data_IF_006683986713
#
_entry.id   IF_006683986713
#
_cell.length_a   1.000
_cell.length_b   1.000
_cell.length_c   1.000
_cell.angle_alpha   90.00
_cell.angle_beta   90.00
_cell.angle_gamma   90.00
#
_symmetry.space_group_name_H-M   'P 1'
#
loop_
_entity.id
_entity.type
_entity.pdbx_description
1 polymer ?
#
# COMPACT_ATOMS: atom_id res chain seq x y z
N UNK A 1 7.25 -31.34 -28.64
CA UNK A 1 7.84 -31.01 -27.35
C UNK A 1 7.27 -30.21 -26.73
N UNK A 2 6.70 -31.05 -25.42
CA UNK A 2 5.83 -30.06 -24.58
C UNK A 2 6.90 -29.68 -23.19
N UNK A 3 6.91 -28.34 -22.62
CA UNK A 3 7.62 -28.10 -21.57
C UNK A 3 7.16 -28.67 -20.40
N UNK A 4 8.20 -29.77 -19.62
CA UNK A 4 8.32 -30.03 -18.02
C UNK A 4 7.79 -28.68 -17.36
N UNK A 5 6.74 -28.32 -16.37
CA UNK A 5 6.35 -27.91 -15.64
C UNK A 5 6.66 -28.78 -14.22
N UNK A 6 7.73 -28.50 -13.74
CA UNK A 6 8.48 -28.96 -12.04
C UNK A 6 7.32 -28.50 -11.16
N UNK A 7 6.81 -29.05 -10.47
CA UNK A 7 6.16 -28.52 -8.94
C UNK A 7 7.33 -28.45 -7.99
N UNK A 8 7.35 -27.11 -7.43
CA UNK A 8 8.16 -26.37 -6.76
C UNK A 8 7.36 -27.47 -5.44
N UNK A 9 8.23 -28.72 -4.70
CA UNK A 9 7.68 -29.28 -3.39
C UNK A 9 7.94 -28.18 -2.59
N UNK A 10 7.07 -28.28 -1.74
CA UNK A 10 7.05 -27.37 -0.91
C UNK A 10 7.02 -28.82 0.63
N UNK A 11 8.73 -28.33 0.90
CA UNK A 11 8.77 -29.10 2.04
C UNK A 11 8.26 -28.98 3.23
N UNK A 12 7.31 -29.18 3.96
CA UNK A 12 6.93 -28.82 4.95
C UNK A 12 7.28 -30.26 5.86
N UNK A 13 8.43 -29.73 6.16
CA UNK A 13 8.85 -30.45 7.42
C UNK A 13 7.99 -31.01 8.21
N UNK A 14 7.39 -31.72 8.79
CA UNK A 14 6.50 -32.04 10.25
C UNK A 14 8.03 -32.21 11.26
N UNK A 15 8.52 -30.78 11.72
CA UNK A 15 9.04 -31.02 13.01
C UNK A 15 7.51 -31.71 13.88
N UNK A 16 8.08 -32.82 14.58
CA UNK A 16 7.13 -32.97 15.48
C UNK A 16 6.99 -31.87 17.06
N UNK A 17 5.76 -32.13 17.41
CA UNK A 17 5.81 -31.01 18.76
C UNK A 17 6.74 -30.90 19.91
N UNK A 18 7.79 -30.13 19.44
CA UNK A 18 9.12 -29.47 19.88
C UNK A 18 8.30 -28.82 21.08
N UNK A 19 8.15 -29.18 22.37
CA UNK A 19 7.79 -28.18 23.82
C UNK A 19 7.86 -27.00 23.48
N UNK A 20 7.20 -26.15 22.75
CA UNK A 20 7.71 -24.51 23.16
C UNK A 20 7.64 -24.50 24.46
N UNK A 21 9.12 -24.18 24.84
CA UNK A 21 9.32 -23.47 26.57
C UNK A 21 8.34 -22.54 25.94
N UNK A 22 7.20 -22.37 26.73
CA UNK A 22 6.76 -21.14 26.83
C UNK A 22 8.17 -20.04 27.95
N UNK A 23 8.66 -19.07 27.10
CA UNK A 23 9.17 -18.25 27.45
C UNK A 23 8.40 -17.40 28.62
N UNK A 24 9.52 -16.84 28.90
CA UNK A 24 8.91 -15.99 30.05
C UNK A 24 7.44 -14.81 29.54
N UNK A 25 6.87 -15.20 29.61
CA UNK A 25 5.34 -14.66 29.38
C UNK A 25 5.84 -12.67 29.40
N UNK A 26 5.81 -12.01 28.53
CA UNK A 26 5.88 -10.51 28.99
C UNK A 26 4.83 -9.93 29.56
N UNK A 27 4.99 -9.35 30.51
CA UNK A 27 3.64 -8.64 31.67
C UNK A 27 3.25 -7.64 30.75
N UNK A 28 2.07 -7.84 30.80
CA UNK A 28 1.02 -6.42 30.02
C UNK A 28 1.60 -5.09 30.99
N UNK A 29 1.46 -4.17 30.11
CA UNK A 29 1.25 -2.81 30.95
C UNK A 29 0.63 -2.38 31.65
N UNK A 30 -0.96 -2.83 30.73
CA UNK A 30 -1.96 -2.79 32.12
C UNK A 30 -2.08 -3.57 33.74
N UNK A 31 -1.68 -2.71 34.43
CA UNK A 31 -2.28 -3.00 35.83
C UNK A 31 -3.29 -3.68 35.99
N UNK A 32 -3.31 -4.90 37.24
CA UNK A 32 -4.85 -5.23 36.98
C UNK A 32 -5.17 -4.03 38.57
N UNK A 33 -6.51 -3.76 38.42
CA UNK A 33 -7.14 -3.48 39.30
C UNK A 33 -7.27 -3.83 40.84
N UNK A 34 -7.20 -4.81 40.67
CA UNK A 34 -6.74 -5.50 42.36
C UNK A 34 -5.35 -5.17 42.94
N UNK A 35 -4.36 -5.41 42.03
CA UNK A 35 -2.75 -4.88 42.21
C UNK A 35 -2.83 -3.13 42.53
N UNK A 36 -3.50 -2.90 41.70
CA UNK A 36 -3.66 -0.87 42.09
C UNK A 36 -4.29 -0.58 43.27
N UNK A 37 -5.43 -1.57 43.92
CA UNK A 37 -6.15 -0.89 44.70
C UNK A 37 -5.60 -1.63 46.35
N UNK A 38 -4.69 -2.32 46.07
CA UNK A 38 -4.07 -2.95 47.29
C UNK A 38 -2.51 -2.44 47.27
N UNK A 39 -1.84 -1.55 46.90
CA UNK A 39 -1.08 -0.41 47.06
C UNK A 39 -0.67 -0.25 48.69
N UNK A 40 0.31 -0.66 49.25
CA UNK A 40 1.01 0.31 50.48
C UNK A 40 1.33 1.49 50.57
N UNK A 41 1.56 1.79 49.20
CA UNK A 41 2.47 3.14 49.40
C UNK A 41 1.25 3.87 48.45
N UNK A 42 0.60 4.70 49.05
CA UNK A 42 -0.68 5.70 48.60
C UNK A 42 0.25 6.38 48.01
N UNK A 43 -0.42 7.09 46.79
CA UNK A 43 -0.53 8.78 46.41
C UNK A 43 -1.04 9.31 47.31
N UNK A 44 -0.35 10.78 46.86
CA UNK A 44 -1.04 12.12 48.15
C UNK A 44 -2.70 11.67 46.98
N UNK A 45 -3.33 12.63 48.10
CA UNK A 45 -5.02 12.61 48.03
C UNK A 45 -5.74 13.28 46.19
N UNK A 46 -4.44 14.26 45.93
CA UNK A 46 -4.43 15.14 44.93
C UNK A 46 -4.61 14.12 43.44
N UNK A 47 -2.90 13.33 43.72
CA UNK A 47 -2.37 12.78 42.33
C UNK A 47 -3.02 11.09 42.70
N UNK A 48 -4.47 10.68 43.68
CA UNK A 48 -4.43 9.39 43.82
C UNK A 48 -5.03 8.92 42.79
N UNK A 49 -6.48 9.47 42.40
CA UNK A 49 -7.52 8.84 41.03
C UNK A 49 -6.83 8.60 39.87
N UNK A 50 -5.67 10.00 39.57
CA UNK A 50 -4.96 10.03 38.24
C UNK A 50 -3.85 9.01 38.38
N UNK A 51 -3.63 8.55 39.39
CA UNK A 51 -2.18 8.24 39.06
C UNK A 51 -2.74 6.25 39.43
N UNK A 52 -3.89 5.83 39.73
CA UNK A 52 -4.60 5.08 39.38
C UNK A 52 -5.18 4.54 38.05
N UNK A 53 -5.84 5.19 37.72
CA UNK A 53 -6.43 5.35 36.25
C UNK A 53 -4.82 5.41 35.27
N UNK A 54 -4.02 5.70 35.15
CA UNK A 54 -2.84 5.71 34.78
C UNK A 54 -2.13 3.96 34.90
N UNK A 55 -1.99 3.78 35.57
CA UNK A 55 -1.18 2.14 36.26
C UNK A 55 -2.40 1.42 35.48
N UNK A 56 -3.84 1.38 35.99
CA UNK A 56 -5.03 0.71 34.95
C UNK A 56 -5.21 0.68 33.64
N UNK A 57 -4.96 1.87 33.30
CA UNK A 57 -5.06 2.42 31.47
C UNK A 57 -3.40 1.65 30.96
N UNK A 58 -2.39 1.64 31.82
CA UNK A 58 -1.04 1.50 31.24
C UNK A 58 -0.40 2.85 30.24
N UNK A 59 -0.84 3.99 30.49
CA UNK A 59 -0.68 5.08 29.82
C UNK A 59 -0.49 6.47 30.94
N UNK A 60 0.23 6.99 30.57
CA UNK A 60 0.78 8.98 31.59
C UNK A 60 -0.44 9.52 30.66
N UNK A 61 -1.28 10.23 31.38
CA UNK A 61 -2.00 11.68 31.13
C UNK A 61 -0.48 12.49 31.24
N UNK A 62 -0.15 13.39 31.90
CA UNK A 62 0.73 14.54 32.49
C UNK A 62 2.27 13.82 33.26
N UNK A 63 2.93 15.49 34.06
CA UNK A 63 3.66 15.04 34.54
C UNK A 63 3.17 15.80 35.81
N UNK A 64 2.15 16.18 36.01
CA UNK A 64 1.89 16.58 37.52
C UNK A 64 1.84 15.87 38.39
N UNK A 65 1.73 14.46 38.53
CA UNK A 65 1.84 13.27 39.48
C UNK A 65 2.86 12.68 39.23
N UNK A 66 4.01 13.23 38.94
CA UNK A 66 5.49 12.20 38.91
C UNK A 66 6.07 11.36 39.84
N UNK A 67 5.83 12.29 41.09
CA UNK A 67 6.44 11.55 42.27
C UNK A 67 5.65 10.21 42.72
N UNK A 68 4.05 10.83 42.86
CA UNK A 68 3.21 9.24 43.36
C UNK A 68 3.42 8.34 42.57
N UNK A 69 3.31 8.77 40.74
CA UNK A 69 3.28 7.94 39.87
C UNK A 69 4.47 6.52 40.03
N UNK A 70 5.82 7.46 40.29
CA UNK A 70 7.12 6.50 40.53
C UNK A 70 6.61 6.07 42.03
N UNK A 71 6.28 6.24 43.17
CA UNK A 71 6.21 5.88 44.03
C UNK A 71 5.12 4.37 44.30
N UNK A 72 3.93 5.09 43.21
CA UNK A 72 2.49 3.77 43.12
C UNK A 72 3.32 2.47 42.37
N UNK A 73 4.56 2.99 41.00
CA UNK A 73 5.15 2.22 40.32
C UNK A 73 6.07 1.33 41.09
N UNK A 74 7.16 1.58 41.88
CA UNK A 74 7.72 1.27 42.32
C UNK A 74 7.40 0.29 43.17
N UNK A 75 6.11 0.16 44.11
CA UNK A 75 5.19 -0.51 44.41
C UNK A 75 4.52 -1.95 44.04
N UNK A 76 4.61 -1.80 42.56
CA UNK A 76 3.99 -2.52 41.38
C UNK A 76 4.90 -3.84 41.05
N UNK A 77 6.25 -3.31 40.59
CA UNK A 77 7.25 -3.93 40.05
C UNK A 77 7.74 -4.92 40.79
N UNK A 78 7.89 -6.32 40.37
CA UNK A 78 8.51 -7.65 40.61
C UNK A 78 9.74 -7.78 39.89
N UNK A 79 10.74 -8.35 40.44
CA UNK A 79 12.32 -8.85 39.90
C UNK A 79 11.85 -9.23 39.13
N UNK A 80 10.99 -10.69 38.63
CA UNK A 80 10.95 -11.03 37.55
C UNK A 80 10.44 -10.30 36.60
N UNK A 81 9.34 -9.34 36.69
CA UNK A 81 8.81 -8.20 35.50
C UNK A 81 9.65 -8.44 34.54
N UNK A 82 8.85 -8.33 32.91
CA UNK A 82 9.67 -7.95 31.82
C UNK A 82 8.09 -7.92 31.45
N UNK A 83 8.68 -6.68 30.27
CA UNK A 83 7.95 -5.78 29.32
C UNK A 83 8.31 -6.04 28.16
N UNK A 84 7.59 -5.48 26.71
CA UNK A 84 8.03 -5.39 25.67
C UNK A 84 7.74 -4.51 25.30
N UNK A 85 8.76 -3.60 24.78
CA UNK A 85 8.73 -2.48 24.07
C UNK A 85 9.01 -2.24 22.14
N UNK A 86 8.76 -1.30 21.96
CA UNK A 86 9.16 -1.18 20.16
C UNK A 86 9.69 -0.26 19.92
N UNK A 87 11.05 -0.22 19.75
CA UNK A 87 12.12 0.46 19.66
C UNK A 87 11.95 1.37 17.93
N UNK A 88 11.67 0.61 16.95
CA UNK A 88 11.45 1.59 15.58
C UNK A 88 9.74 0.46 15.49
N UNK A 89 9.30 1.28 14.61
CA UNK A 89 8.20 0.94 13.69
C UNK A 89 8.01 1.47 12.31
N UNK A 90 8.16 0.99 11.53
CA UNK A 90 7.94 1.44 10.07
C UNK A 90 6.60 0.91 9.25
N UNK A 91 5.63 1.32 8.64
CA UNK A 91 4.70 0.66 8.02
C UNK A 91 5.11 1.38 6.68
N UNK A 92 4.67 0.27 5.87
CA UNK A 92 4.84 0.70 4.20
C UNK A 92 3.50 -0.14 4.02
N UNK A 93 3.29 0.19 2.26
CA UNK A 93 1.91 -0.48 1.65
C UNK A 93 2.52 -1.47 1.92
N UNK A 94 3.07 -2.99 1.42
CA UNK A 94 3.69 -4.04 1.15
C UNK A 94 3.93 -4.70 2.72
N UNK A 95 4.65 -4.03 3.65
CA UNK A 95 5.53 -4.50 4.94
C UNK A 95 5.09 -3.47 6.07
N UNK A 96 5.53 -4.69 7.14
CA UNK A 96 5.57 -3.92 8.48
C UNK A 96 7.32 -4.15 9.10
N UNK A 97 7.24 -3.15 9.32
CA UNK A 97 9.17 -3.58 9.72
C UNK A 97 8.96 -2.96 11.40
N UNK A 98 9.55 -4.00 12.40
CA UNK A 98 9.76 -3.66 13.53
C UNK A 98 10.91 -4.49 14.26
N UNK A 99 11.59 -3.53 15.50
CA UNK A 99 12.94 -3.79 16.10
C UNK A 99 12.06 -3.72 17.51
N UNK A 100 11.99 -5.28 17.90
CA UNK A 100 11.75 -5.24 19.08
C UNK A 100 12.66 -5.40 20.53
N UNK A 101 11.78 -4.95 22.04
CA UNK A 101 13.06 -5.78 22.94
C UNK A 101 12.08 -5.30 23.96
N UNK A 102 12.90 -5.89 25.15
CA UNK A 102 12.64 -6.60 26.25
C UNK A 102 12.85 -5.35 27.52
N UNK A 103 12.11 -5.33 28.43
CA UNK A 103 12.66 -4.25 29.46
C UNK A 103 12.61 -5.25 30.65
N UNK A 104 13.40 -5.19 31.58
CA UNK A 104 13.46 -5.76 32.60
C UNK A 104 14.03 -5.50 33.81
N UNK A 105 13.96 -5.75 35.00
CA UNK A 105 14.40 -5.29 36.16
C UNK A 105 14.22 -3.71 36.20
N UNK A 106 12.82 -3.27 36.35
CA UNK A 106 12.61 -1.74 35.66
C UNK A 106 12.63 -1.48 37.37
N UNK A 107 12.78 -0.32 37.82
CA UNK A 107 12.99 0.66 38.69
C UNK A 107 11.50 1.44 39.51
N UNK A 108 10.58 1.74 38.25
CA UNK A 108 9.14 1.58 38.48
C UNK A 108 8.66 1.03 36.96
N UNK A 109 7.11 0.94 37.66
CA UNK A 109 6.28 0.60 36.21
C UNK A 109 6.20 1.47 35.26
N UNK A 110 6.34 0.73 33.96
CA UNK A 110 6.76 1.62 32.81
C UNK A 110 4.89 1.62 32.19
N UNK A 111 5.36 3.19 32.20
CA UNK A 111 3.52 3.48 30.82
C UNK A 111 4.02 4.02 29.66
N UNK A 112 2.92 3.72 29.02
CA UNK A 112 2.76 4.17 27.71
C UNK A 112 3.14 6.13 27.69
N UNK A 113 3.58 6.65 26.68
CA UNK A 113 3.56 7.81 26.30
C UNK A 113 2.16 8.29 26.18
N UNK A 114 1.26 9.72 26.66
CA UNK A 114 -0.22 9.89 26.40
C UNK A 114 -0.41 9.36 24.72
N UNK A 115 0.26 9.79 23.60
CA UNK A 115 -0.76 9.39 22.28
C UNK A 115 0.15 8.24 21.72
N UNK A 116 0.83 7.54 22.12
CA UNK A 116 1.30 6.03 21.99
C UNK A 116 0.35 4.89 22.37
N UNK A 117 0.40 4.23 21.26
CA UNK A 117 -0.04 2.59 22.00
C UNK A 117 0.48 1.50 22.72
N UNK A 118 2.27 1.98 21.90
CA UNK A 118 3.21 1.06 22.66
C UNK A 118 4.31 1.44 23.70
N UNK A 119 4.73 0.87 24.82
CA UNK A 119 5.79 1.21 25.28
C UNK A 119 6.76 1.74 24.13
N UNK A 120 7.84 2.60 24.46
CA UNK A 120 9.00 3.08 23.27
C UNK A 120 10.11 3.12 24.55
N UNK A 121 11.36 3.06 23.75
CA UNK A 121 12.57 3.03 24.28
C UNK A 121 12.55 4.04 25.34
N UNK A 122 11.97 5.15 25.18
CA UNK A 122 12.25 6.41 25.93
C UNK A 122 10.97 6.19 27.52
N UNK A 123 9.97 5.71 27.18
CA UNK A 123 9.45 5.22 28.14
C UNK A 123 9.67 4.28 29.18
N UNK A 124 10.63 3.03 28.83
CA UNK A 124 11.11 2.42 29.58
C UNK A 124 12.62 2.83 30.17
N UNK A 125 12.98 3.47 29.50
CA UNK A 125 14.54 3.98 29.98
C UNK A 125 13.88 4.79 31.08
N UNK A 126 12.85 5.68 30.97
CA UNK A 126 12.37 6.69 32.36
C UNK A 126 12.06 5.78 33.39
N UNK A 127 11.37 4.53 33.36
CA UNK A 127 11.39 3.48 34.38
C UNK A 127 12.33 3.02 34.60
N UNK A 128 13.34 3.51 34.31
CA UNK A 128 14.60 2.97 34.95
C UNK A 128 14.75 0.66 34.55
N UNK A 129 14.18 0.85 33.08
CA UNK A 129 14.32 -0.88 33.07
C UNK A 129 16.19 -1.02 32.41
N UNK A 130 16.54 -2.23 32.45
CA UNK A 130 17.42 -2.82 31.82
C UNK A 130 16.70 -3.31 30.44
N UNK A 131 17.16 -2.75 29.53
CA UNK A 131 17.03 -2.90 28.17
C UNK A 131 17.66 -4.67 27.60
N UNK A 132 17.28 -5.33 26.71
CA UNK A 132 17.62 -6.20 25.58
C UNK A 132 16.84 -6.44 24.41
N UNK A 133 17.02 -6.98 23.17
CA UNK A 133 16.64 -7.20 22.23
C UNK A 133 15.92 -8.48 22.39
N UNK A 134 14.30 -8.77 22.11
CA UNK A 134 13.46 -9.33 22.17
C UNK A 134 13.88 -10.30 21.59
N UNK A 135 13.73 -11.60 21.99
CA UNK A 135 13.83 -12.35 20.87
C UNK A 135 13.11 -13.80 21.38
N UNK A 136 12.08 -13.77 20.98
CA UNK A 136 11.05 -14.70 21.30
C UNK A 136 9.48 -14.62 19.96
N UNK A 137 8.96 -15.28 20.58
CA UNK A 137 7.17 -15.32 19.64
C UNK A 137 6.57 -13.98 19.77
N UNK A 138 5.96 -13.77 18.44
CA UNK A 138 4.70 -12.39 18.62
C UNK A 138 3.65 -13.17 17.93
N UNK A 139 2.34 -13.30 18.59
CA UNK A 139 1.47 -13.74 18.16
C UNK A 139 0.71 -12.83 17.64
N UNK A 140 0.26 -13.23 16.10
CA UNK A 140 -0.80 -12.32 15.62
C UNK A 140 -2.17 -12.43 15.46
N UNK A 141 -2.48 -11.62 16.18
CA UNK A 141 -3.92 -11.62 16.28
C UNK A 141 -4.98 -11.15 15.59
N UNK A 142 -5.73 -11.48 14.34
CA UNK A 142 -6.58 -10.85 13.87
C UNK A 142 -7.95 -10.11 14.47
N UNK A 143 -8.45 -9.12 13.95
CA UNK A 143 -9.69 -8.74 14.40
C UNK A 143 -10.31 -8.27 13.36
N UNK A 144 -11.86 -9.16 13.04
CA UNK A 144 -12.80 -8.44 12.38
C UNK A 144 -13.30 -7.85 12.82
N UNK A 145 -14.37 -7.06 11.98
CA UNK A 145 -14.70 -5.55 11.73
C UNK A 145 -16.22 -5.66 12.51
N UNK A 146 -16.15 -7.16 13.09
CA UNK A 146 -17.38 -7.27 15.16
C UNK A 146 -16.64 -7.13 15.94
N UNK A 147 -15.49 -7.01 15.92
CA UNK A 147 -14.18 -7.18 17.19
C UNK A 147 -13.86 -8.83 17.53
N UNK A 148 -14.35 -9.58 16.68
CA UNK A 148 -14.02 -11.10 17.02
C UNK A 148 -12.43 -11.03 16.85
N UNK A 149 -11.91 -11.89 17.98
CA UNK A 149 -10.56 -11.87 17.74
C UNK A 149 -9.93 -13.91 17.19
N UNK A 150 -9.23 -13.67 16.20
CA UNK A 150 -8.42 -15.51 16.09
C UNK A 150 -7.47 -15.32 15.75
N UNK A 151 -7.08 -16.05 15.67
CA UNK A 151 -5.54 -16.15 16.42
C UNK A 151 -4.84 -17.34 15.15
N UNK A 152 -5.40 -17.21 13.54
CA UNK A 152 -5.23 -18.78 12.54
C UNK A 152 -3.54 -18.74 12.53
N UNK A 153 -2.81 -17.91 12.71
CA UNK A 153 -1.51 -18.22 12.37
C UNK A 153 -0.55 -18.27 13.63
N UNK A 154 0.61 -19.35 13.19
CA UNK A 154 1.90 -19.59 14.08
C UNK A 154 2.44 -18.47 14.45
N UNK A 155 2.44 -18.08 15.96
CA UNK A 155 3.50 -17.40 16.37
C UNK A 155 4.77 -17.07 15.33
N UNK A 156 5.49 -15.53 15.44
CA UNK A 156 6.33 -15.27 14.42
C UNK A 156 7.14 -14.82 15.15
N UNK A 157 8.90 -15.72 14.49
CA UNK A 157 10.12 -15.28 15.42
C UNK A 157 10.70 -13.64 15.58
N UNK A 158 11.28 -13.01 16.45
CA UNK A 158 11.85 -11.74 15.75
C UNK A 158 13.28 -12.81 15.89
N UNK A 159 14.36 -12.02 15.06
CA UNK A 159 15.63 -12.06 14.76
C UNK A 159 16.69 -11.99 15.84
N UNK A 160 17.71 -12.23 15.88
CA UNK A 160 19.06 -11.90 17.05
C UNK A 160 18.78 -10.37 17.60
N UNK A 161 18.78 -9.40 16.40
CA UNK A 161 18.63 -8.26 16.81
C UNK A 161 17.15 -7.63 17.19
N UNK A 162 16.55 -8.67 17.59
CA UNK A 162 14.89 -8.24 18.10
C UNK A 162 13.96 -7.36 16.90
N UNK A 163 14.50 -7.67 15.18
CA UNK A 163 13.65 -7.18 14.54
C UNK A 163 12.79 -8.53 13.72
N UNK A 164 11.62 -8.00 13.46
CA UNK A 164 10.47 -8.53 12.36
C UNK A 164 9.77 -7.93 11.57
N UNK A 165 9.98 -8.40 10.48
CA UNK A 165 9.38 -8.20 9.00
C UNK A 165 8.19 -9.14 8.57
N UNK A 166 6.84 -8.30 8.64
CA UNK A 166 5.76 -9.23 7.73
C UNK A 166 5.85 -8.36 6.49
N UNK A 167 5.27 -9.48 5.78
CA UNK A 167 4.66 -8.97 4.41
C UNK A 167 3.29 -9.55 4.22
N UNK A 168 2.37 -8.36 4.02
CA UNK A 168 1.15 -8.41 3.91
C UNK A 168 0.68 -9.17 2.82
N UNK A 169 1.22 -8.86 1.72
CA UNK A 169 1.16 -10.51 0.68
C UNK A 169 1.38 -12.11 1.44
N UNK A 170 2.20 -12.18 2.24
CA UNK A 170 2.83 -14.02 2.86
C UNK A 170 1.39 -14.05 3.78
N UNK A 171 1.26 -12.80 4.80
CA UNK A 171 -0.23 -13.17 5.71
C UNK A 171 -1.34 -13.54 4.80
N UNK A 172 -1.82 -12.78 4.05
CA UNK A 172 -2.92 -12.95 2.90
C UNK A 172 -3.04 -14.29 2.40
N UNK A 173 -1.99 -14.89 1.67
CA UNK A 173 -1.62 -15.95 1.14
C UNK A 173 -1.64 -17.19 2.15
N UNK A 174 -1.07 -16.73 3.52
CA UNK A 174 -0.96 -17.48 4.69
C UNK A 174 -2.54 -17.86 5.20
N UNK A 175 -3.84 -16.93 5.23
CA UNK A 175 -4.60 -17.43 5.63
C UNK A 175 -5.75 -18.01 4.89
N UNK A 176 -5.77 -17.52 3.58
CA UNK A 176 -6.37 -18.45 1.91
C UNK A 176 -6.24 -19.40 2.44
N UNK A 177 -4.70 -20.15 2.49
CA UNK A 177 -4.01 -21.81 2.59
C UNK A 177 -4.94 -22.27 4.20
N UNK A 178 -5.38 -21.78 4.92
CA UNK A 178 -6.28 -22.07 6.10
C UNK A 178 -7.31 -22.05 6.23
N UNK A 179 -8.30 -21.66 4.59
CA UNK A 179 -9.35 -21.47 4.88
C UNK A 179 -9.92 -20.55 5.97
N UNK A 180 -9.44 -19.30 6.30
CA UNK A 180 -9.36 -18.04 7.70
C UNK A 180 -10.15 -16.59 6.67
N UNK A 181 -9.68 -16.78 5.04
CA UNK A 181 -10.49 -15.92 4.27
C UNK A 181 -9.37 -15.32 3.88
N UNK A 182 -9.52 -13.28 3.58
CA UNK A 182 -8.36 -12.73 3.47
C UNK A 182 -7.80 -11.98 4.29
N UNK A 183 -6.98 -10.26 4.22
CA UNK A 183 -6.61 -9.96 5.20
C UNK A 183 -7.75 -8.60 4.73
N UNK A 184 -8.38 -8.57 4.01
CA UNK A 184 -9.51 -7.33 3.72
C UNK A 184 -10.48 -8.04 4.62
N UNK A 185 -11.20 -8.95 4.78
CA UNK A 185 -11.83 -9.46 6.05
C UNK A 185 -11.99 -9.23 7.46
N UNK A 186 -10.92 -8.53 7.60
CA UNK A 186 -9.84 -8.44 8.75
C UNK A 186 -9.89 -6.56 9.20
N UNK A 187 -10.58 -6.14 10.20
CA UNK A 187 -10.21 -4.49 10.56
C UNK A 187 -8.47 -3.86 10.86
N UNK A 188 -8.41 -5.09 11.96
CA UNK A 188 -6.63 -4.81 12.48
C UNK A 188 -6.17 -6.26 12.65
N UNK A 189 -4.98 -6.21 12.67
CA UNK A 189 -3.68 -7.44 13.20
C UNK A 189 -3.15 -6.60 14.34
N UNK A 190 -3.11 -7.60 15.52
CA UNK A 190 -2.93 -6.98 16.78
C UNK A 190 -1.72 -7.88 16.95
N UNK A 191 -0.26 -7.48 17.63
CA UNK A 191 0.68 -8.24 17.56
C UNK A 191 1.43 -7.73 19.11
N UNK A 192 1.27 -9.24 19.38
CA UNK A 192 1.60 -10.04 20.61
C UNK A 192 1.03 -9.86 21.24
N UNK A 193 0.80 -10.26 22.97
CA UNK A 193 -0.53 -11.06 23.67
C UNK A 193 -0.85 -9.72 24.12
N UNK A 194 -2.14 -9.17 23.91
CA UNK A 194 -2.50 -7.87 24.54
C UNK A 194 -1.97 -6.71 23.49
N UNK A 195 -1.53 -7.35 22.30
CA UNK A 195 -0.89 -6.00 21.19
C UNK A 195 -0.23 -5.28 22.14
N UNK A 196 0.67 -5.79 22.74
CA UNK A 196 2.24 -5.12 23.52
C UNK A 196 3.21 -4.40 22.09
N UNK A 197 2.99 -5.18 21.03
CA UNK A 197 4.37 -4.41 20.05
C UNK A 197 2.93 -4.35 19.12
N UNK A 198 2.13 -3.92 19.26
CA UNK A 198 1.14 -2.73 18.67
C UNK A 198 0.13 -3.08 17.95
N UNK A 199 -0.99 -2.52 16.91
CA UNK A 199 -1.49 -2.96 15.99
C UNK A 199 -1.29 -2.24 14.48
N UNK A 200 -1.78 -2.89 13.43
CA UNK A 200 -1.97 -2.40 12.10
C UNK A 200 -3.62 -2.17 11.91
N UNK A 201 -4.02 -1.04 11.48
CA UNK A 201 -5.00 -0.68 11.22
C UNK A 201 -5.16 -1.16 9.74
N UNK A 202 -6.02 -2.22 9.41
CA UNK A 202 -6.14 -2.78 7.57
C UNK A 202 -6.76 -1.88 7.05
N UNK A 203 -7.66 -1.44 7.73
CA UNK A 203 -8.71 -0.92 6.48
C UNK A 203 -8.20 0.30 6.01
N UNK A 204 -7.34 0.95 7.37
CA UNK A 204 -6.48 2.37 6.52
C UNK A 204 -5.59 1.67 5.60
N UNK A 205 -4.68 0.71 5.72
CA UNK A 205 -4.03 0.53 5.35
C UNK A 205 -4.52 -0.13 3.30
N UNK A 206 -5.94 -0.64 3.85
CA UNK A 206 -6.29 -0.72 2.35
C UNK A 206 -7.00 0.49 1.76
N UNK A 207 -7.33 1.46 2.56
CA UNK A 207 -7.88 2.74 1.86
C UNK A 207 -6.78 3.45 1.31
N UNK A 208 -5.93 3.63 1.83
CA UNK A 208 -4.28 4.15 1.51
C UNK A 208 -3.71 2.62 0.00
N UNK A 209 -3.85 2.13 0.31
CA UNK A 209 -3.51 0.86 -1.39
C UNK A 209 -4.40 1.57 -2.52
N UNK A 210 -5.87 1.44 -2.16
CA UNK A 210 -6.72 2.26 -3.28
C UNK A 210 -6.22 3.37 -4.14
N UNK A 211 -5.98 4.39 -3.04
CA UNK A 211 -5.57 5.72 -3.31
C UNK A 211 -4.05 5.93 -4.54
N UNK A 212 -3.16 4.75 -3.88
CA UNK A 212 -2.29 4.75 -4.60
C UNK A 212 -2.37 3.72 -6.18
N UNK A 213 -2.68 2.76 -6.11
CA UNK A 213 -3.41 2.08 -7.18
C UNK A 213 -4.04 3.19 -8.01
N UNK A 214 -5.28 3.82 -7.66
CA UNK A 214 -5.49 5.23 -8.57
C UNK A 214 -4.47 6.27 -8.87
N UNK A 215 -3.60 6.87 -8.21
CA UNK A 215 -2.62 7.60 -8.46
C UNK A 215 -1.82 6.70 -9.59
N UNK A 216 -1.44 5.34 -9.91
CA UNK A 216 -0.78 4.47 -10.65
C UNK A 216 -1.51 4.80 -11.87
N UNK A 217 -2.88 4.46 -12.23
CA UNK A 217 -4.09 4.72 -13.10
C UNK A 217 -3.83 6.02 -13.65
N UNK A 218 -3.84 6.96 -12.83
CA UNK A 218 -4.23 8.43 -13.59
C UNK A 218 -3.13 8.35 -14.05
N UNK A 219 -1.71 8.14 -13.73
CA UNK A 219 -0.20 8.39 -14.21
C UNK A 219 -0.13 7.37 -15.69
N UNK A 220 -1.30 6.78 -16.17
CA UNK A 220 -1.50 5.83 -16.98
C UNK A 220 -0.48 4.27 -16.82
N UNK A 221 -0.39 4.32 -15.92
CA UNK A 221 0.66 2.94 -15.59
C UNK A 221 -0.93 2.06 -14.29
N UNK A 222 -1.65 1.35 -15.22
CA UNK A 222 -2.94 0.34 -14.79
C UNK A 222 -4.08 0.15 -15.78
N UNK A 223 -4.29 -0.73 -15.24
CA UNK A 223 -5.41 -0.47 -15.99
C UNK A 223 -7.31 -0.17 -15.40
N UNK A 224 -7.28 0.88 -15.61
CA UNK A 224 -8.98 1.89 -15.20
C UNK A 224 -10.28 1.14 -14.82
N UNK A 225 -10.19 -0.20 -15.29
CA UNK A 225 -11.13 -0.76 -15.34
C UNK A 225 -11.02 -2.03 -14.10
N UNK A 226 -9.82 -2.21 -14.28
CA UNK A 226 -9.46 -3.42 -13.22
C UNK A 226 -9.24 -2.65 -11.80
N UNK A 227 -9.18 -1.75 -11.77
CA UNK A 227 -9.04 -0.30 -10.90
C UNK A 227 -10.47 -0.54 -10.45
N UNK A 228 -11.48 -0.28 -10.85
CA UNK A 228 -12.92 0.20 -10.79
C UNK A 228 -13.57 -1.31 -10.38
N UNK A 229 -13.22 -2.40 -10.93
CA UNK A 229 -13.49 -4.02 -10.97
C UNK A 229 -13.03 -4.02 -9.10
N UNK A 230 -11.80 -3.89 -8.54
CA UNK A 230 -11.00 -4.02 -7.52
C UNK A 230 -11.22 -3.37 -6.21
N UNK A 231 -11.77 -1.78 -6.68
CA UNK A 231 -12.33 -0.99 -5.41
C UNK A 231 -13.53 -0.66 -5.47
N UNK A 232 -14.88 -1.33 -5.25
CA UNK A 232 -15.94 -0.39 -6.18
C UNK A 232 -16.52 0.50 -5.24
N UNK A 233 -16.20 0.37 -4.21
CA UNK A 233 -16.42 1.16 -2.46
C UNK A 233 -15.82 2.56 -3.06
N UNK A 234 -14.61 2.85 -3.90
CA UNK A 234 -13.60 3.89 -4.41
C UNK A 234 -14.66 5.10 -4.16
N UNK A 235 -14.25 6.40 -3.66
CA UNK A 235 -15.36 7.62 -3.89
C UNK A 235 -14.83 8.04 -5.13
N UNK A 236 -13.55 7.79 -6.02
CA UNK A 236 -13.00 8.22 -6.97
C UNK A 236 -13.64 7.01 -7.98
N UNK A 237 -14.45 5.59 -7.82
CA UNK A 237 -14.40 5.03 -8.78
C UNK A 237 -15.14 5.00 -10.05
N UNK A 238 -16.03 5.97 -10.27
CA UNK A 238 -16.67 6.55 -11.27
C UNK A 238 -15.75 7.43 -12.26
N UNK A 239 -15.00 8.11 -11.45
CA UNK A 239 -13.78 8.54 -12.03
C UNK A 239 -12.93 7.47 -13.27
N UNK A 240 -12.54 6.84 -12.23
CA UNK A 240 -11.87 5.16 -12.73
C UNK A 240 -12.64 5.01 -14.21
N UNK A 241 -14.16 4.59 -13.66
CA UNK A 241 -15.12 4.48 -14.73
C UNK A 241 -14.96 5.32 -16.13
N UNK A 242 -15.04 6.57 -16.07
CA UNK A 242 -14.85 7.24 -17.20
C UNK A 242 -13.60 7.09 -17.93
N UNK A 243 -12.40 6.98 -16.94
CA UNK A 243 -11.16 6.69 -17.54
C UNK A 243 -11.08 5.63 -18.51
N UNK A 244 -11.75 4.33 -18.25
CA UNK A 244 -11.46 2.87 -18.83
C UNK A 244 -12.95 3.61 -20.12
N UNK A 245 -13.67 3.79 -19.98
CA UNK A 245 -14.54 4.34 -21.02
C UNK A 245 -13.50 4.98 -22.07
N UNK A 246 -12.95 5.78 -21.83
CA UNK A 246 -12.06 7.18 -22.96
C UNK A 246 -11.09 6.05 -23.50
N UNK A 247 -10.07 5.40 -22.40
CA UNK A 247 -9.28 4.48 -23.24
C UNK A 247 -10.07 3.96 -23.81
N UNK A 248 -11.40 3.25 -23.78
CA UNK A 248 -11.59 1.98 -24.80
C UNK A 248 -12.17 2.59 -26.03
N UNK A 249 -12.61 3.60 -25.64
CA UNK A 249 -13.42 4.84 -27.02
C UNK A 249 -11.94 5.12 -27.71
N UNK A 250 -10.83 5.55 -27.10
CA UNK A 250 -9.53 6.03 -28.07
C UNK A 250 -9.25 4.57 -28.68
N UNK A 251 -8.94 3.61 -28.46
CA UNK A 251 -8.60 2.35 -28.99
C UNK A 251 -9.75 1.74 -30.30
N UNK A 252 -11.07 1.98 -30.20
CA UNK A 252 -11.86 1.71 -30.83
C UNK A 252 -11.75 2.96 -31.99
N UNK A 253 -11.50 4.54 -31.80
CA UNK A 253 -10.99 5.43 -32.59
C UNK A 253 -9.74 4.94 -33.55
N UNK A 254 -9.18 4.46 -32.88
CA UNK A 254 -7.49 4.55 -33.60
C UNK A 254 -7.68 3.03 -34.14
N UNK A 255 -8.47 1.92 -33.82
CA UNK A 255 -8.90 0.95 -34.73
C UNK A 255 -9.75 1.49 -35.92
N UNK A 256 -10.76 2.29 -36.19
CA UNK A 256 -11.41 2.57 -37.19
C UNK A 256 -10.84 3.12 -38.19
N UNK A 257 -9.76 4.01 -37.28
CA UNK A 257 -8.80 4.74 -38.34
C UNK A 257 -7.47 4.06 -38.96
N UNK A 258 -7.04 3.03 -38.30
CA UNK A 258 -6.05 1.86 -39.29
C UNK A 258 -7.47 0.72 -40.51
N UNK A 259 -9.06 0.83 -40.17
CA UNK A 259 -9.85 0.72 -40.95
C UNK A 259 -10.13 1.03 -42.25
N UNK A 260 -9.89 2.34 -41.80
CA UNK A 260 -10.20 3.70 -43.06
C UNK A 260 -8.50 3.47 -43.67
N UNK A 261 -7.72 3.26 -43.48
CA UNK A 261 -6.27 3.10 -43.73
C UNK A 261 -5.74 1.69 -44.79
N UNK A 262 -6.96 1.28 -44.49
CA UNK A 262 -6.85 -0.13 -45.08
C UNK A 262 -5.47 -1.13 -44.17
N UNK A 263 -5.66 -0.71 -42.88
CA UNK A 263 -4.23 -1.87 -42.13
C UNK A 263 -4.82 -2.61 -41.50
N UNK A 264 -6.02 -2.44 -40.89
CA UNK A 264 -7.16 -3.37 -40.17
C UNK A 264 -8.47 -3.47 -41.12
N UNK A 265 -8.51 -4.95 -41.16
CA UNK A 265 -10.03 -5.62 -42.01
C UNK A 265 -11.05 -5.22 -40.96
N UNK A 266 -12.32 -4.74 -41.74
CA UNK A 266 -13.48 -3.89 -40.97
C UNK A 266 -14.16 -5.56 -39.79
N UNK A 267 -13.66 -6.26 -40.85
CA UNK A 267 -14.06 -7.59 -39.88
C UNK A 267 -13.83 -8.00 -38.43
N UNK A 268 -12.34 -7.91 -38.92
CA UNK A 268 -11.43 -7.97 -37.56
C UNK A 268 -11.43 -6.69 -36.37
N UNK A 269 -12.22 -5.73 -36.85
CA UNK A 269 -12.59 -4.61 -36.14
C UNK A 269 -14.15 -5.07 -35.35
N UNK A 270 -15.20 -5.06 -36.29
CA UNK A 270 -15.97 -5.80 -35.46
C UNK A 270 -16.20 -7.18 -34.75
N UNK A 271 -15.34 -7.97 -34.84
CA UNK A 271 -15.08 -8.73 -34.09
C UNK A 271 -14.26 -8.49 -32.75
N UNK A 272 -13.57 -7.43 -32.52
CA UNK A 272 -12.98 -6.88 -31.60
C UNK A 272 -13.72 -6.24 -30.75
N UNK A 273 -14.46 -5.55 -31.47
CA UNK A 273 -15.38 -4.17 -30.86
C UNK A 273 -16.66 -4.41 -31.27
N UNK A 274 -17.27 -5.68 -30.51
CA UNK A 274 -19.08 -6.12 -30.86
C UNK A 274 -19.93 -4.65 -30.48
N UNK A 275 -19.43 -4.01 -29.61
CA UNK A 275 -20.61 -2.85 -29.26
C UNK A 275 -19.90 -1.51 -29.39
N UNK A 276 -19.23 -1.13 -30.52
CA UNK A 276 -18.56 -0.17 -30.60
C UNK A 276 -19.77 0.89 -31.14
N UNK A 277 -19.72 2.77 -30.66
CA UNK A 277 -20.58 2.98 -31.22
C UNK A 277 -20.08 3.48 -32.62
N UNK A 278 -19.08 3.18 -33.53
CA UNK A 278 -18.80 3.24 -34.27
C UNK A 278 -19.16 2.08 -35.79
N UNK A 279 -19.77 1.18 -34.62
CA UNK A 279 -20.05 -0.23 -35.91
C UNK A 279 -20.78 -0.09 -37.22
N UNK A 280 -21.65 0.82 -36.94
CA UNK A 280 -22.91 1.45 -38.31
C UNK A 280 -21.91 2.06 -39.99
N UNK A 281 -20.89 2.63 -39.48
CA UNK A 281 -20.03 3.33 -39.91
C UNK A 281 -18.85 2.11 -40.89
N UNK A 282 -18.63 1.33 -39.63
CA UNK A 282 -17.60 0.14 -40.64
C UNK A 282 -18.58 -1.14 -41.03
N UNK A 283 -19.67 -1.29 -40.77
CA UNK A 283 -20.48 -2.16 -41.98
C UNK A 283 -21.07 -1.22 -43.12
N UNK A 284 -20.80 -0.01 -42.82
CA UNK A 284 -20.95 0.45 -44.30
C UNK A 284 -20.07 0.51 -45.47
N UNK A 285 -19.11 0.44 -44.75
CA UNK A 285 -17.52 0.35 -45.81
C UNK A 285 -17.31 -1.56 -45.98
N UNK A 286 -17.95 -1.98 -45.18
CA UNK A 286 -17.83 -3.89 -45.81
C UNK A 286 -18.98 -3.54 -46.89
N UNK A 287 -19.77 -3.44 -46.59
CA UNK A 287 -20.93 -3.17 -47.76
C UNK A 287 -20.34 -2.48 -49.35
N UNK A 288 -19.86 -1.12 -49.24
CA UNK A 288 -19.41 -0.01 -49.86
C UNK A 288 -18.37 -1.02 -50.89
N UNK A 289 -17.52 -1.71 -50.01
CA UNK A 289 -16.55 -3.23 -51.40
C UNK A 289 -16.65 -4.43 -51.60
N UNK A 290 -18.14 -4.47 -51.21
CA UNK A 290 -18.67 -5.86 -51.15
C UNK A 290 -19.17 -5.61 -52.67
N UNK A 291 -19.56 -4.52 -53.20
CA UNK A 291 -20.63 -4.01 -54.14
C UNK A 291 -18.98 -3.84 -55.39
N UNK A 292 -19.02 -4.53 -56.33
CA UNK A 292 -18.33 -4.82 -57.15
C UNK A 292 -18.96 -3.13 -58.12
N UNK A 293 -17.58 -2.59 -58.74
CA UNK A 293 -17.46 -1.70 -59.37
C UNK A 293 -18.92 -2.11 -61.19
N UNK A 294 -20.11 -2.77 -60.25
CA UNK A 294 -20.69 -3.24 -61.89
C UNK A 294 -21.25 -1.68 -62.59
N UNK A 295 -20.59 -0.98 -63.04
CA UNK A 295 -20.84 0.17 -64.11
C UNK A 295 -19.59 0.96 -64.24
N UNK A 296 -18.79 0.28 -64.74
CA UNK A 296 -18.01 1.10 -66.34
C UNK A 296 -18.82 0.54 -67.15
N UNK A 297 -19.80 1.50 -68.00
CA UNK A 297 -19.96 1.28 -69.27
C UNK A 297 -18.89 0.97 -69.75
N UNK A 298 -18.48 0.02 -70.67
CA UNK A 298 -17.90 -0.54 -71.59
C UNK A 298 -18.14 1.06 -72.46
N UNK A 299 -17.13 1.65 -73.09
CA UNK A 299 -17.15 2.46 -74.06
C UNK A 299 -16.96 1.61 -75.22
N UNK A 300 -18.05 1.76 -76.11
CA UNK A 300 -18.20 0.47 -77.43
C UNK A 300 -16.65 1.04 -78.01
N UNK A 301 -16.26 0.46 -78.33
CA UNK A 301 -15.23 0.19 -80.09
C UNK A 301 -15.94 0.39 -81.33
N UNK A 302 -15.50 0.56 -82.50
CA UNK A 302 -16.16 0.64 -83.60
C UNK A 302 -16.63 1.90 -84.50
N UNK A 303 -15.91 2.44 -85.45
CA UNK A 303 -15.07 2.03 -86.06
C UNK A 303 -14.28 3.22 -86.86
N UNK A 304 -13.04 2.79 -87.64
CA UNK A 304 -12.38 2.77 -89.03
C UNK A 304 -12.38 4.62 -89.38
N UNK A 305 -11.30 4.87 -89.58
CA UNK A 305 -10.71 5.86 -90.88
C UNK A 305 -9.57 5.61 -90.93
N UNK A 306 -8.70 5.13 -92.00
CA UNK A 306 -7.46 5.31 -92.51
C UNK A 306 -6.65 6.59 -92.26
N UNK A 307 -5.47 6.60 -92.53
CA UNK A 307 -4.58 7.79 -92.46
C UNK A 307 -3.19 7.89 -92.25
N UNK A 308 -2.46 7.71 -93.65
CA UNK A 308 -0.69 7.56 -93.64
C UNK A 308 0.46 8.66 -92.85
N UNK A 309 1.38 7.81 -93.14
CA UNK A 309 2.81 8.70 -93.04
C UNK A 309 3.03 9.97 -91.92
N UNK A 310 3.55 9.65 -90.90
CA UNK A 310 5.28 10.56 -91.11
C UNK A 310 5.72 10.71 -89.91
N UNK A 311 7.18 10.18 -89.98
CA UNK A 311 8.63 10.61 -88.67
C UNK A 311 8.72 11.69 -88.93
N UNK A 312 9.90 11.99 -88.21
CA UNK A 312 10.89 11.55 -87.54
C UNK A 312 11.17 12.09 -86.34
N UNK A 313 12.51 11.34 -85.90
CA UNK A 313 14.04 11.50 -85.16
C UNK A 313 13.30 12.85 -83.72
N UNK A 314 14.04 12.06 -82.70
CA UNK A 314 15.03 12.31 -81.99
C UNK A 314 15.77 13.22 -81.35
N UNK A 315 16.12 13.15 -79.58
CA UNK A 315 16.92 13.43 -78.93
C UNK A 315 16.46 12.91 -77.93
N UNK A 316 17.34 12.35 -77.05
CA UNK A 316 18.74 12.58 -75.87
C UNK A 316 18.02 13.57 -74.95
N UNK A 317 17.97 12.76 -73.55
CA UNK A 317 19.44 12.21 -72.51
C UNK A 317 19.31 12.56 -71.51
N UNK A 318 19.36 11.88 -70.53
CA UNK A 318 19.58 12.41 -69.08
C UNK A 318 19.40 11.30 -67.65
N UNK A 319 20.55 10.67 -68.06
CA UNK A 319 20.74 10.04 -66.71
C UNK A 319 21.27 10.87 -65.54
N UNK A 320 21.29 10.87 -64.08
CA UNK A 320 22.16 10.75 -63.18
C UNK A 320 21.29 9.82 -61.53
N UNK A 321 21.70 9.17 -61.05
CA UNK A 321 22.25 9.65 -59.77
C UNK A 321 21.47 9.58 -58.91
N UNK A 322 21.03 9.15 -58.12
CA UNK A 322 22.04 8.04 -57.24
C UNK A 322 22.24 9.02 -55.62
N UNK A 323 21.24 8.85 -54.63
CA UNK A 323 21.60 9.33 -53.37
C UNK A 323 20.42 8.84 -51.86
N UNK A 324 21.23 7.88 -51.52
CA UNK A 324 20.89 7.43 -50.39
C UNK A 324 21.62 7.94 -49.31
N UNK A 325 21.40 9.17 -48.09
CA UNK A 325 21.59 8.76 -47.14
C UNK A 325 20.31 8.84 -46.17
N UNK A 326 20.35 8.87 -45.11
CA UNK A 326 21.68 8.64 -43.60
C UNK A 326 20.70 7.61 -42.56
N UNK A 327 21.68 6.64 -42.05
CA UNK A 327 20.46 6.11 -40.48
C UNK A 327 21.05 7.74 -39.46
N UNK A 328 20.15 7.85 -38.77
CA UNK A 328 19.75 8.92 -37.81
C UNK A 328 19.86 7.60 -36.32
N UNK A 329 21.19 6.87 -35.95
CA UNK A 329 21.37 6.93 -34.79
C UNK A 329 21.46 8.17 -34.11
N UNK A 330 20.50 8.16 -32.99
CA UNK A 330 21.10 9.14 -32.12
C UNK A 330 20.49 8.36 -30.46
N UNK A 331 21.77 8.16 -29.95
CA UNK A 331 21.79 8.49 -28.37
C UNK A 331 21.21 8.08 -27.12
N UNK A 332 21.63 6.98 -26.71
CA UNK A 332 21.57 6.82 -25.57
C UNK A 332 22.12 7.87 -24.29
N UNK A 333 20.37 8.46 -24.18
CA UNK A 333 21.05 9.55 -22.72
C UNK A 333 20.97 8.63 -21.52
N UNK A 334 22.35 9.02 -21.12
CA UNK A 334 22.30 8.31 -19.57
C UNK A 334 22.06 9.41 -18.60
N UNK A 335 21.75 9.05 -17.20
CA UNK A 335 21.69 10.03 -16.40
C UNK A 335 20.14 10.73 -16.71
N UNK A 336 19.53 10.45 -14.92
CA UNK A 336 19.95 11.05 -13.64
C UNK A 336 18.91 9.85 -12.78
N UNK A 337 19.81 9.32 -11.54
CA UNK A 337 18.86 9.38 -10.30
C UNK A 337 18.76 10.31 -10.10
N UNK A 338 17.10 9.80 -9.73
CA UNK A 338 16.65 10.94 -9.02
C UNK A 338 15.33 10.10 -7.29
N UNK A 339 16.35 9.73 -6.99
CA UNK A 339 16.07 9.37 -4.99
C UNK A 339 14.85 10.10 -4.59
N UNK A 340 13.76 8.96 -5.10
CA UNK A 340 12.62 9.53 -4.32
C UNK A 340 12.32 9.36 -2.73
N UNK A 341 12.94 10.31 -2.35
CA UNK A 341 12.70 10.29 -0.78
C UNK A 341 11.75 11.04 -0.55
N UNK A 342 10.54 9.94 -0.53
CA UNK A 342 8.85 10.91 -0.19
C UNK A 342 9.02 11.34 1.20
N UNK A 343 9.43 12.44 1.52
CA UNK A 343 9.23 13.11 2.66
C UNK A 343 7.89 12.91 3.56
N UNK A 344 7.60 12.63 4.84
CA UNK A 344 6.33 12.62 5.22
C UNK A 344 5.84 14.15 5.61
N UNK A 345 4.82 14.99 4.71
CA UNK A 345 4.48 15.43 5.09
C UNK A 345 4.22 15.93 6.57
N UNK A 346 3.98 17.49 6.94
CA UNK A 346 4.06 17.64 8.12
C UNK A 346 2.52 17.81 9.15
N UNK A 347 2.93 17.49 10.54
CA UNK A 347 2.24 17.86 11.75
C UNK A 347 1.16 18.80 11.21
N UNK A 348 -0.16 18.92 11.56
CA UNK A 348 -1.08 19.32 11.70
C UNK A 348 -0.60 20.08 13.37
N UNK A 349 -0.18 21.21 13.89
CA UNK A 349 -0.16 21.90 14.97
C UNK A 349 -1.53 22.96 15.18
N UNK A 350 -2.34 23.01 16.10
CA UNK A 350 -3.16 24.50 16.28
C UNK A 350 -2.51 25.12 16.67
N UNK A 351 -2.97 26.66 15.71
CA UNK A 351 -2.58 28.28 15.53
C UNK A 351 -3.10 28.58 17.60
N UNK A 352 -1.64 28.81 17.51
CA UNK A 352 -1.64 29.62 19.04
C UNK A 352 -1.47 31.21 18.75
N UNK A 353 -2.75 31.34 19.32
CA UNK A 353 -2.87 32.81 19.52
C UNK A 353 -1.70 33.53 20.54
N UNK A 354 -0.92 34.64 20.29
CA UNK A 354 0.09 35.30 20.73
C UNK A 354 -0.38 36.78 20.36
N UNK A 355 -0.43 37.05 21.48
CA UNK A 355 0.04 39.26 21.83
C UNK A 355 -0.52 39.50 22.67
N UNK A 356 -0.41 39.96 23.83
CA UNK A 356 0.00 41.80 24.37
C UNK A 356 -0.15 42.78 24.34
N UNK A 357 -0.22 43.16 25.92
CA UNK A 357 -0.73 44.43 25.86
C UNK A 357 -0.17 45.08 27.18
N UNK A 358 1.41 45.20 27.23
CA UNK A 358 1.74 45.81 28.67
C UNK A 358 1.38 47.30 29.21
N UNK A 359 1.39 47.40 30.28
CA UNK A 359 1.38 48.88 30.73
C UNK A 359 2.08 49.24 31.76
N UNK A 360 3.11 49.79 32.27
CA UNK A 360 3.89 50.38 33.38
C UNK A 360 3.08 51.31 33.81
N UNK A 361 3.34 51.57 35.15
CA UNK A 361 3.04 53.37 36.00
C UNK A 361 2.46 52.67 37.35
N UNK A 362 3.15 52.87 38.13
CA UNK A 362 4.02 54.18 39.02
C UNK A 362 3.34 54.66 39.35
N UNK A 363 4.05 54.53 41.43
CA UNK A 363 3.51 55.46 42.06
C UNK A 363 2.92 56.89 42.05
N UNK A 364 2.19 56.83 42.87
CA UNK A 364 2.28 57.39 44.93
C UNK A 364 1.97 57.90 45.11
N UNK A 365 1.68 58.80 46.25
CA UNK A 365 1.79 60.42 46.80
C UNK A 365 3.65 60.40 47.64
#
# INVERSE_FOLDING_TARGET
MLPRFLPLALVLGLAGPASAHAGPSLRPVQAELSAVTTLEAEPTAACRQQVLDELVEGRRRDDACGEDRELAGRALVRRRDAFGYVERRVVELATLQLVLGEASRCRSWPLRSPSRDVLRRTDVSAAGCRLRRYQGPIALTFVDRRGRRTTPLAPLTTDRDGRLVIRFASLDQALRALDQGELADYARIELGDEAWAGHVDLEQLLRFRADWHLTWVRRGRGAPGLFALGHPEHPEVDEANAMAADALLSRQEDDLQRVERGELRALDYLDRHPWSPYRRKVEAWLGARARPQAQRPSAGSEGDAEGDATEPEATEGGTSDGATPEAGSVERGRERELGARGGLGPSTEPPGGGRRGGAKGGIGP
#
